data_IF_192791868213
#
_entry.id   IF_192791868213
#
_cell.length_a   1.000
_cell.length_b   1.000
_cell.length_c   1.000
_cell.angle_alpha   90.00
_cell.angle_beta   90.00
_cell.angle_gamma   90.00
#
_symmetry.space_group_name_H-M   'P 1'
#
loop_
_entity.id
_entity.type
_entity.pdbx_description
1 polymer ?
#
# COMPACT_ATOMS: atom_id res chain seq x y z
N UNK A 1 -5.24 9.08 -15.07
CA UNK A 1 -4.91 9.50 -16.09
C UNK A 1 -5.32 10.20 -16.90
N UNK A 2 -6.39 9.49 -17.73
CA UNK A 2 -7.45 9.96 -18.31
C UNK A 2 -7.74 10.45 -18.69
N UNK A 3 -7.53 11.92 -17.60
CA UNK A 3 -8.45 13.33 -17.54
C UNK A 3 -6.93 14.31 -18.36
N UNK A 4 -5.39 14.30 -18.29
CA UNK A 4 -5.01 14.90 -18.93
C UNK A 4 -4.82 14.56 -20.12
N UNK A 5 -4.25 15.52 -21.54
CA UNK A 5 -4.18 15.28 -22.69
C UNK A 5 -2.86 14.90 -23.02
N UNK A 6 -2.33 15.09 -22.11
CA UNK A 6 -0.30 14.65 -21.93
C UNK A 6 -0.34 13.53 -21.48
N UNK A 7 -1.57 12.49 -21.13
CA UNK A 7 -1.02 11.33 -20.55
C UNK A 7 -0.96 10.17 -21.21
N UNK A 8 -1.23 10.50 -22.39
CA UNK A 8 -0.93 9.54 -23.82
C UNK A 8 0.68 9.01 -23.85
N UNK A 9 1.32 10.41 -23.59
CA UNK A 9 2.84 9.79 -23.66
C UNK A 9 3.19 8.77 -22.47
N UNK A 10 2.53 9.00 -21.81
CA UNK A 10 2.93 7.76 -20.60
C UNK A 10 1.81 6.40 -20.83
N UNK A 11 0.66 6.32 -21.28
CA UNK A 11 0.46 5.56 -21.27
C UNK A 11 0.99 3.79 -21.69
N UNK A 12 2.04 3.71 -22.37
CA UNK A 12 2.34 2.35 -22.54
C UNK A 12 3.38 1.47 -21.58
N UNK A 13 3.82 3.09 -20.04
CA UNK A 13 4.78 2.67 -19.19
C UNK A 13 3.76 2.37 -17.55
N UNK A 14 2.04 2.52 -18.05
CA UNK A 14 0.88 1.91 -16.73
C UNK A 14 1.10 0.56 -16.71
N UNK A 15 1.49 -0.19 -17.75
CA UNK A 15 1.08 -1.72 -17.82
C UNK A 15 2.23 -2.56 -17.07
N UNK A 16 3.43 -1.59 -17.42
CA UNK A 16 4.69 -2.04 -16.72
C UNK A 16 4.61 -2.08 -14.89
N UNK A 17 4.49 -0.78 -14.86
CA UNK A 17 3.86 -0.55 -13.16
C UNK A 17 2.53 -1.22 -12.60
N UNK A 18 1.91 -1.25 -13.47
CA UNK A 18 0.63 -2.29 -13.14
C UNK A 18 1.18 -3.85 -12.80
N UNK A 19 1.62 -4.50 -13.35
CA UNK A 19 2.40 -5.39 -13.13
C UNK A 19 3.57 -5.87 -12.41
N UNK A 20 4.65 -4.60 -11.91
CA UNK A 20 5.42 -4.72 -10.61
C UNK A 20 4.41 -4.85 -9.60
N UNK A 21 3.30 -3.46 -9.63
CA UNK A 21 2.29 -3.45 -8.36
C UNK A 21 1.41 -5.37 -7.81
N UNK A 22 1.33 -5.60 -8.73
CA UNK A 22 0.21 -7.25 -9.15
C UNK A 22 1.28 -8.44 -8.38
N UNK A 23 2.64 -8.36 -9.06
CA UNK A 23 3.40 -9.26 -8.52
C UNK A 23 3.88 -9.12 -6.53
N UNK A 24 4.43 -7.72 -6.53
CA UNK A 24 4.84 -7.41 -5.40
C UNK A 24 3.38 -7.42 -4.30
N UNK A 25 2.43 -7.25 -4.79
CA UNK A 25 1.05 -7.69 -3.96
C UNK A 25 0.83 -9.03 -3.59
N UNK A 26 1.27 -9.80 -4.41
CA UNK A 26 1.33 -11.44 -4.78
C UNK A 26 2.30 -11.92 -3.98
N UNK A 27 3.42 -11.34 -3.93
CA UNK A 27 4.45 -11.66 -3.02
C UNK A 27 4.48 -11.48 -1.59
N UNK A 28 3.79 -10.33 -1.47
CA UNK A 28 3.56 -9.56 0.03
C UNK A 28 2.56 -10.75 0.18
N UNK A 29 1.05 -10.50 0.05
CA UNK A 29 -0.07 -11.76 0.24
C UNK A 29 0.62 -13.18 0.78
N UNK A 30 1.49 -13.57 0.21
CA UNK A 30 2.21 -15.31 0.27
C UNK A 30 2.70 -15.32 1.91
N UNK A 31 1.45 -16.69 2.43
CA UNK A 31 1.77 -16.30 4.33
C UNK A 31 3.51 -17.50 3.64
N UNK A 32 3.68 -17.44 4.94
CA UNK A 32 5.26 -17.80 5.35
C UNK A 32 4.56 -19.19 5.51
N UNK A 33 4.03 -19.72 6.45
CA UNK A 33 3.45 -21.09 7.04
C UNK A 33 1.46 -21.20 6.18
N UNK A 34 1.62 -22.44 5.45
CA UNK A 34 0.06 -22.76 5.09
C UNK A 34 -0.70 -23.10 6.51
N UNK A 35 -1.77 -22.97 6.45
CA UNK A 35 -2.44 -23.94 7.50
C UNK A 35 -2.66 -25.07 6.81
N UNK A 36 -1.78 -26.15 6.55
CA UNK A 36 -2.17 -27.63 6.30
C UNK A 36 -2.67 -28.93 7.21
N UNK A 37 -3.52 -29.19 6.95
CA UNK A 37 -3.80 -30.87 7.32
C UNK A 37 -2.60 -31.10 7.76
N UNK A 38 -2.26 -32.17 8.83
CA UNK A 38 -1.41 -33.29 8.89
C UNK A 38 -1.02 -34.13 7.88
N UNK A 39 -1.99 -34.30 6.96
CA UNK A 39 -1.67 -35.32 6.14
C UNK A 39 -0.96 -34.72 5.16
N UNK A 40 -1.09 -33.68 5.04
CA UNK A 40 -0.49 -32.33 3.94
C UNK A 40 0.61 -32.08 4.25
N UNK A 41 1.03 -32.11 5.52
CA UNK A 41 2.31 -31.32 5.76
C UNK A 41 3.10 -32.88 5.63
N UNK A 42 2.44 -34.28 5.90
CA UNK A 42 3.67 -35.59 5.65
C UNK A 42 3.81 -35.68 4.22
N UNK A 43 2.49 -35.09 3.27
CA UNK A 43 3.14 -35.27 1.87
C UNK A 43 4.01 -34.23 1.42
N UNK A 44 4.06 -32.91 1.89
CA UNK A 44 5.01 -32.02 1.53
C UNK A 44 6.50 -31.98 2.66
N UNK A 45 6.62 -33.05 3.11
CA UNK A 45 7.93 -32.87 3.83
C UNK A 45 8.28 -31.65 4.68
N UNK A 46 7.18 -30.96 5.02
CA UNK A 46 7.26 -29.96 6.22
C UNK A 46 6.31 -29.18 6.61
N UNK A 47 6.16 -27.92 7.09
CA UNK A 47 5.30 -26.98 7.27
C UNK A 47 5.50 -25.72 6.35
N UNK A 48 6.10 -26.09 5.04
CA UNK A 48 6.42 -24.96 4.13
C UNK A 48 6.50 -25.45 2.68
N UNK A 49 5.78 -25.18 1.59
CA UNK A 49 6.14 -25.24 0.60
C UNK A 49 7.57 -24.74 -0.12
N UNK A 50 8.92 -25.44 -1.09
CA UNK A 50 9.62 -25.16 -0.76
C UNK A 50 9.89 -24.12 -1.89
N UNK A 51 8.89 -23.84 -2.69
CA UNK A 51 9.09 -22.86 -3.37
C UNK A 51 8.21 -20.96 -3.63
N UNK A 52 7.20 -21.62 -2.19
CA UNK A 52 6.66 -20.38 -1.87
C UNK A 52 7.52 -20.04 -0.29
N UNK A 53 8.18 -20.71 0.32
CA UNK A 53 8.19 -20.51 1.69
C UNK A 53 9.37 -19.27 1.62
N UNK A 54 10.26 -19.43 0.84
CA UNK A 54 11.16 -17.90 0.37
C UNK A 54 10.45 -17.13 0.30
N UNK A 55 9.49 -16.86 -0.25
CA UNK A 55 8.32 -15.58 -0.96
C UNK A 55 8.08 -15.41 0.38
N UNK A 56 7.77 -16.09 1.20
CA UNK A 56 6.90 -15.86 2.35
C UNK A 56 7.43 -15.16 3.43
N UNK A 57 8.62 -14.91 3.40
CA UNK A 57 10.06 -14.52 4.66
C UNK A 57 9.54 -12.95 4.56
N UNK A 58 9.99 -12.56 5.65
CA UNK A 58 10.27 -10.88 5.70
C UNK A 58 10.64 -10.47 4.69
N UNK A 59 12.10 -10.63 4.28
CA UNK A 59 12.70 -10.11 3.59
C UNK A 59 12.34 -10.04 2.15
N UNK A 60 11.52 -10.68 1.88
CA UNK A 60 10.90 -10.65 0.28
C UNK A 60 9.88 -9.78 0.44
N UNK A 61 8.85 -9.87 1.67
CA UNK A 61 7.81 -8.94 2.03
C UNK A 61 8.24 -7.61 1.83
N UNK A 62 9.52 -7.48 2.27
CA UNK A 62 10.13 -5.89 2.37
C UNK A 62 10.90 -5.56 1.12
N UNK A 63 10.98 -6.08 0.29
CA UNK A 63 11.48 -5.82 -1.13
C UNK A 63 10.75 -5.51 -1.72
N UNK A 64 9.11 -6.49 -1.98
CA UNK A 64 7.68 -6.07 -2.40
C UNK A 64 7.58 -4.56 -1.99
N UNK A 65 7.41 -4.21 -0.92
CA UNK A 65 6.68 -3.30 -0.37
C UNK A 65 7.28 -2.34 -1.16
N UNK A 66 9.05 -2.46 -0.71
CA UNK A 66 9.60 -1.02 -1.30
C UNK A 66 9.80 -0.52 -2.88
N UNK A 67 9.25 -2.01 -3.75
CA UNK A 67 9.23 -2.02 -5.06
C UNK A 67 8.06 -1.18 -5.64
N UNK A 68 7.00 -1.69 -4.40
CA UNK A 68 5.62 -0.90 -4.71
C UNK A 68 5.36 0.72 -4.71
N UNK A 69 6.26 0.50 -3.29
CA UNK A 69 6.29 2.29 -2.95
C UNK A 69 7.16 3.07 -4.49
N UNK A 70 8.11 2.72 -4.99
CA UNK A 70 8.58 3.27 -5.68
C UNK A 70 7.68 3.45 -6.99
N UNK A 71 7.30 2.32 -7.55
CA UNK A 71 6.24 2.50 -8.67
C UNK A 71 5.13 3.16 -8.13
N UNK A 72 4.58 3.39 -7.40
CA UNK A 72 3.39 3.89 -7.15
C UNK A 72 4.04 5.72 -6.91
N UNK A 73 4.73 5.65 -6.66
CA UNK A 73 5.39 7.38 -6.65
C UNK A 73 5.86 7.47 -7.77
N UNK A 74 6.20 6.54 -8.82
CA UNK A 74 6.79 6.92 -10.03
C UNK A 74 5.16 7.31 -11.05
N UNK A 75 4.43 6.44 -10.67
CA UNK A 75 3.08 6.77 -11.21
C UNK A 75 2.63 8.15 -10.86
N UNK A 76 2.25 8.39 -9.79
CA UNK A 76 2.35 9.72 -9.08
C UNK A 76 2.98 11.10 -9.93
N UNK A 77 4.58 10.35 -10.21
CA UNK A 77 5.25 11.68 -10.80
C UNK A 77 5.13 12.07 -12.37
N UNK A 78 4.24 10.70 -12.59
CA UNK A 78 3.78 10.69 -14.22
C UNK A 78 2.70 11.48 -14.44
N UNK A 79 2.17 11.40 -13.44
CA UNK A 79 0.49 12.01 -13.25
C UNK A 79 0.43 13.70 -13.53
N UNK A 80 1.57 14.09 -12.26
CA UNK A 80 2.35 15.39 -12.41
C UNK A 80 3.23 15.89 -13.57
N UNK A 81 3.68 15.67 -14.17
CA UNK A 81 4.17 15.43 -15.19
C UNK A 81 3.22 15.97 -16.99
N UNK A 82 2.40 14.79 -16.66
CA UNK A 82 1.07 14.73 -18.01
C UNK A 82 0.46 16.02 -17.56
N UNK A 83 -0.09 17.06 -16.70
CA UNK A 83 -0.32 17.64 -16.67
C UNK A 83 0.64 18.95 -16.89
N UNK A 84 1.86 19.10 -17.16
CA UNK A 84 2.36 20.03 -17.64
C UNK A 84 3.41 19.81 -18.66
N UNK A 85 4.08 20.49 -19.67
CA UNK A 85 5.15 20.59 -20.46
C UNK A 85 6.29 21.05 -20.12
N UNK A 86 7.40 20.43 -19.94
CA UNK A 86 8.68 21.16 -19.04
C UNK A 86 9.32 21.70 -20.44
N UNK A 87 9.86 22.85 -19.75
CA UNK A 87 10.30 23.84 -21.10
C UNK A 87 11.39 24.14 -21.01
N UNK A 88 12.54 23.86 -19.64
CA UNK A 88 13.76 24.04 -19.14
C UNK A 88 15.13 23.27 -20.19
N UNK A 89 15.60 23.71 -20.84
CA UNK A 89 17.15 23.67 -21.70
C UNK A 89 17.44 22.61 -21.07
N UNK A 90 17.43 21.98 -19.76
CA UNK A 90 18.17 20.93 -19.02
C UNK A 90 16.98 19.83 -19.15
N UNK A 91 16.36 19.57 -19.95
CA UNK A 91 14.78 18.65 -19.53
C UNK A 91 15.58 17.19 -19.99
N UNK A 92 16.42 17.22 -21.12
CA UNK A 92 16.85 15.72 -20.92
C UNK A 92 17.56 15.56 -20.20
N UNK A 93 18.29 16.09 -19.65
CA UNK A 93 19.49 15.52 -18.97
C UNK A 93 18.77 15.50 -17.21
N UNK A 94 18.04 16.10 -16.66
CA UNK A 94 17.14 16.26 -15.74
C UNK A 94 16.55 14.99 -15.75
N UNK A 95 15.33 14.36 -16.67
CA UNK A 95 14.95 13.10 -16.97
C UNK A 95 16.09 11.60 -17.00
N UNK A 96 17.41 11.98 -17.64
CA UNK A 96 17.84 11.27 -18.05
C UNK A 96 18.42 10.89 -16.28
N UNK A 97 18.70 12.00 -15.60
CA UNK A 97 19.00 11.80 -13.76
C UNK A 97 18.07 10.90 -13.22
N UNK A 98 17.17 11.69 -13.26
CA UNK A 98 15.67 10.72 -12.99
C UNK A 98 15.59 9.48 -12.67
N UNK A 99 15.77 8.96 -14.25
CA UNK A 99 15.83 7.38 -14.31
C UNK A 99 16.96 6.52 -13.84
N UNK A 100 18.04 7.39 -13.56
CA UNK A 100 19.15 7.02 -13.47
C UNK A 100 18.69 7.05 -11.59
N UNK A 101 18.41 7.63 -10.66
CA UNK A 101 18.00 7.29 -9.47
C UNK A 101 17.32 6.61 -8.82
N UNK A 102 15.72 6.25 -10.27
CA UNK A 102 14.88 5.30 -10.06
C UNK A 102 16.19 4.02 -10.19
N UNK A 103 16.36 3.79 -11.25
CA UNK A 103 17.90 2.17 -11.61
C UNK A 103 18.45 2.18 -10.48
N UNK A 104 18.92 2.95 -10.12
CA UNK A 104 19.91 3.07 -8.68
C UNK A 104 19.13 2.35 -7.20
N UNK A 105 18.09 3.34 -7.16
CA UNK A 105 17.34 2.71 -6.30
C UNK A 105 16.80 1.33 -6.18
N UNK A 106 16.47 1.16 -7.64
CA UNK A 106 15.53 -0.64 -7.53
C UNK A 106 16.80 -1.29 -7.75
N UNK A 107 17.81 -1.23 -8.00
CA UNK A 107 18.93 -2.17 -8.06
C UNK A 107 19.51 -2.97 -6.63
N UNK A 108 19.59 -0.77 -5.78
CA UNK A 108 19.86 -1.52 -4.63
C UNK A 108 18.86 -2.18 -3.51
N UNK A 109 17.40 -1.73 -3.69
CA UNK A 109 16.63 -2.37 -3.11
C UNK A 109 16.62 -3.96 -3.14
N UNK A 110 16.43 -4.28 -4.31
CA UNK A 110 16.66 -5.89 -5.01
C UNK A 110 18.01 -6.44 -4.24
N UNK A 111 19.36 -5.62 -4.69
CA UNK A 111 20.47 -6.21 -3.76
C UNK A 111 20.21 -6.66 -2.55
N UNK A 112 19.81 -4.91 -1.73
CA UNK A 112 19.53 -5.18 -0.43
C UNK A 112 19.05 -6.63 0.63
N UNK A 113 17.68 -6.34 -0.19
CA UNK A 113 16.84 -7.87 0.03
C UNK A 113 17.14 -8.90 -0.18
N UNK A 114 17.78 -9.42 -1.52
CA UNK A 114 18.22 -10.64 -2.04
C UNK A 114 19.49 -11.25 -1.20
N UNK A 115 20.51 -10.14 -0.96
CA UNK A 115 22.15 -10.51 -1.01
C UNK A 115 21.81 -10.51 0.80
N UNK A 116 21.56 -9.11 1.40
CA UNK A 116 21.00 -9.62 3.06
C UNK A 116 19.87 -10.53 3.18
N UNK A 117 19.01 -10.69 2.95
CA UNK A 117 17.80 -11.28 3.00
C UNK A 117 17.96 -12.69 3.04
N UNK A 118 18.60 -13.40 1.95
CA UNK A 118 18.73 -15.18 1.98
C UNK A 118 20.44 -14.88 2.59
N UNK A 119 21.51 -15.23 2.10
CA UNK A 119 22.76 -15.08 2.14
C UNK A 119 23.10 -15.02 3.93
N UNK A 120 22.98 -14.20 4.91
CA UNK A 120 23.15 -13.75 5.66
C UNK A 120 22.53 -13.66 7.13
N UNK A 121 23.02 -13.36 8.16
CA UNK A 121 22.58 -13.85 9.98
C UNK A 121 21.08 -13.10 9.71
N UNK A 122 20.18 -13.01 10.67
CA UNK A 122 19.55 -12.50 11.49
C UNK A 122 19.46 -11.17 11.20
N UNK A 123 20.37 -10.39 12.51
CA UNK A 123 20.76 -9.16 12.66
C UNK A 123 20.89 -8.23 11.63
N UNK A 124 22.07 -8.80 10.02
CA UNK A 124 21.48 -7.86 8.76
C UNK A 124 20.45 -7.88 8.49
N UNK A 125 19.54 -8.81 7.92
CA UNK A 125 18.31 -8.89 7.21
C UNK A 125 17.67 -7.69 7.78
N UNK A 126 17.47 -7.48 9.71
CA UNK A 126 16.61 -6.46 9.93
C UNK A 126 17.35 -4.94 9.39
N UNK A 127 18.76 -5.19 9.33
CA UNK A 127 19.52 -3.65 8.98
C UNK A 127 19.36 -3.24 7.49
N UNK A 128 19.15 -4.43 6.61
CA UNK A 128 19.14 -4.43 5.27
C UNK A 128 17.61 -3.94 5.12
N UNK A 129 16.50 -3.70 6.13
CA UNK A 129 14.83 -2.73 5.82
C UNK A 129 15.56 -1.56 5.97
N UNK A 130 16.37 -1.30 6.98
CA UNK A 130 16.86 0.31 6.45
C UNK A 130 17.26 0.84 5.80
N UNK A 131 18.22 0.38 4.82
CA UNK A 131 18.79 0.62 3.51
C UNK A 131 17.90 0.91 2.43
N UNK A 132 16.84 -0.09 2.45
CA UNK A 132 15.63 -0.04 1.42
C UNK A 132 15.02 0.92 1.67
N UNK A 133 14.52 1.40 2.77
CA UNK A 133 13.48 2.36 3.32
C UNK A 133 14.64 3.66 2.88
N UNK A 134 15.62 4.42 2.98
CA UNK A 134 16.35 5.21 2.92
C UNK A 134 16.36 5.17 1.48
N UNK A 135 16.55 3.99 0.54
CA UNK A 135 16.34 4.28 -0.73
C UNK A 135 15.59 4.96 -1.22
N UNK A 136 14.08 4.27 -0.83
CA UNK A 136 12.66 4.70 -1.20
C UNK A 136 12.42 6.48 -0.92
N UNK A 137 12.79 6.41 0.46
CA UNK A 137 13.28 8.01 0.45
C UNK A 137 14.30 8.88 -0.20
N UNK A 138 15.31 8.77 -0.60
CA UNK A 138 15.80 9.05 -1.55
C UNK A 138 15.13 9.90 -2.57
N UNK A 139 14.71 8.96 -3.43
CA UNK A 139 13.77 8.64 -4.55
C UNK A 139 12.82 9.78 -4.59
N UNK A 140 11.72 9.36 -3.48
CA UNK A 140 11.12 10.16 -3.36
C UNK A 140 11.24 11.88 -2.87
N UNK A 141 12.38 12.02 -2.50
CA UNK A 141 12.27 13.60 -2.07
C UNK A 141 13.52 14.13 -3.52
N UNK A 142 14.24 13.29 -3.84
CA UNK A 142 15.48 13.73 -5.07
C UNK A 142 14.67 13.88 -5.95
N UNK A 143 13.22 13.02 -6.55
CA UNK A 143 12.16 12.95 -7.29
C UNK A 143 11.45 14.15 -7.75
N UNK A 144 10.88 14.33 -6.33
CA UNK A 144 10.46 15.82 -6.26
C UNK A 144 10.90 16.99 -6.02
N UNK A 145 12.34 17.22 -5.67
CA UNK A 145 13.35 18.07 -5.74
C UNK A 145 13.36 18.50 -7.34
N UNK A 146 13.89 17.58 -8.17
CA UNK A 146 13.75 17.71 -9.20
C UNK A 146 12.71 18.14 -10.45
N UNK A 147 11.51 17.25 -10.31
CA UNK A 147 10.30 18.10 -10.89
C UNK A 147 10.13 19.17 -10.68
N UNK A 148 10.15 19.51 -9.28
CA UNK A 148 9.83 21.25 -8.75
C UNK A 148 10.92 22.02 -9.38
N UNK A 149 12.19 22.03 -8.98
CA UNK A 149 13.09 22.93 -10.74
C UNK A 149 12.71 22.66 -11.76
N UNK A 150 12.57 21.43 -12.10
CA UNK A 150 12.09 21.31 -13.35
C UNK A 150 10.43 22.09 -13.88
N UNK A 151 9.86 22.25 -13.52
CA UNK A 151 8.56 22.84 -13.28
C UNK A 151 8.55 24.68 -13.08
N UNK A 152 9.60 24.82 -12.95
CA UNK A 152 9.44 25.99 -12.74
C UNK A 152 8.94 27.60 -13.96
N UNK A 153 8.72 26.72 -14.92
CA UNK A 153 8.30 27.64 -16.55
C UNK A 153 7.60 26.45 -17.15
N UNK A 154 6.99 25.81 -16.26
CA UNK A 154 6.42 24.64 -17.40
C UNK A 154 5.07 25.03 -17.90
N UNK A 155 4.52 24.25 -18.98
CA UNK A 155 3.14 24.78 -19.74
C UNK A 155 2.14 24.13 -19.22
N UNK A 156 1.24 24.81 -18.04
CA UNK A 156 0.18 23.65 -18.05
C UNK A 156 -0.94 23.57 -18.85
N UNK A 157 -0.76 22.05 -19.29
CA UNK A 157 -2.15 21.60 -20.30
C UNK A 157 -3.54 21.40 -19.65
N UNK A 158 -4.55 21.78 -20.45
CA UNK A 158 -5.73 21.15 -20.06
C UNK A 158 -6.15 19.94 -19.30
N UNK A 159 -6.47 20.06 -18.35
CA UNK A 159 -7.36 18.75 -17.87
C UNK A 159 -8.93 19.15 -17.20
N UNK A 160 -9.21 18.29 -17.80
CA UNK A 160 -10.96 17.82 -17.94
C UNK A 160 -11.36 17.37 -16.50
N UNK A 161 -11.26 18.37 -15.71
CA UNK A 161 -12.22 18.12 -14.61
C UNK A 161 -13.65 17.67 -14.47
N UNK A 162 -13.72 16.84 -13.11
CA UNK A 162 -15.56 16.06 -13.24
C UNK A 162 -15.26 14.77 -14.09
N UNK A 163 -14.23 14.33 -15.17
CA UNK A 163 -14.57 13.21 -16.04
C UNK A 163 -13.61 12.14 -14.89
N UNK A 164 -14.42 11.11 -14.10
CA UNK A 164 -13.56 10.06 -13.55
C UNK A 164 -14.18 9.09 -13.98
N UNK A 165 -13.25 8.00 -13.94
CA UNK A 165 -14.07 6.53 -14.40
C UNK A 165 -14.58 6.01 -13.39
N UNK A 166 -15.76 5.14 -13.27
CA UNK A 166 -16.63 4.95 -12.47
C UNK A 166 -15.94 3.69 -11.79
N UNK A 167 -14.88 2.93 -12.45
CA UNK A 167 -14.32 2.07 -11.56
C UNK A 167 -13.18 2.69 -10.56
N UNK A 168 -12.66 4.18 -10.75
CA UNK A 168 -11.95 4.49 -9.58
C UNK A 168 -12.97 4.55 -8.50
N UNK A 169 -14.11 5.54 -9.34
CA UNK A 169 -14.76 5.60 -7.73
C UNK A 169 -15.32 4.30 -6.79
N UNK A 170 -15.30 3.15 -7.57
CA UNK A 170 -15.28 1.83 -6.52
C UNK A 170 -14.42 1.63 -5.79
N UNK A 171 -13.19 1.75 -6.79
CA UNK A 171 -11.79 1.60 -5.98
C UNK A 171 -11.44 2.84 -4.54
N UNK A 172 -12.12 3.92 -4.74
CA UNK A 172 -11.93 4.97 -3.54
C UNK A 172 -12.81 4.55 -2.53
N UNK A 173 -13.72 3.67 -2.87
CA UNK A 173 -14.83 3.32 -1.55
C UNK A 173 -14.25 2.01 -1.14
N UNK A 174 -13.49 1.11 -1.59
CA UNK A 174 -13.46 -0.19 -1.55
C UNK A 174 -11.73 -0.28 -0.84
N UNK A 175 -10.82 1.18 -1.05
CA UNK A 175 -9.67 1.08 -0.13
C UNK A 175 -9.94 1.35 1.19
N UNK A 176 -10.25 2.54 1.53
CA UNK A 176 -10.67 2.70 3.26
C UNK A 176 -11.08 1.13 3.78
N UNK A 177 -12.01 0.01 2.74
CA UNK A 177 -12.59 -0.84 3.54
C UNK A 177 -11.54 -2.21 3.53
N UNK A 178 -11.17 -2.12 2.82
CA UNK A 178 -9.45 -3.29 2.99
C UNK A 178 -8.70 -2.33 3.52
N UNK A 179 -8.21 -1.36 3.65
CA UNK A 179 -7.39 -1.13 4.52
C UNK A 179 -7.84 -1.10 6.05
N UNK A 180 -8.88 -0.80 6.26
CA UNK A 180 -9.49 -1.20 8.06
C UNK A 180 -9.36 -2.44 8.42
N UNK A 181 -9.59 -3.39 7.69
CA UNK A 181 -9.58 -5.25 7.88
C UNK A 181 -8.11 -5.07 7.76
N UNK A 182 -6.99 -4.86 7.18
CA UNK A 182 -5.84 -5.09 7.07
C UNK A 182 -4.59 -4.36 8.48
N UNK A 183 -5.28 -3.39 8.82
CA UNK A 183 -4.70 -2.74 9.92
C UNK A 183 -5.08 -3.19 11.37
N UNK A 184 -6.49 -3.76 11.23
CA UNK A 184 -7.25 -4.39 12.21
C UNK A 184 -6.37 -5.81 12.44
N UNK A 185 -6.01 -6.51 11.54
CA UNK A 185 -5.91 -7.55 11.95
C UNK A 185 -3.95 -7.75 12.08
N UNK A 186 -3.44 -7.00 11.63
CA UNK A 186 -1.64 -6.57 11.54
C UNK A 186 -1.41 -6.12 12.88
N UNK A 187 -2.49 -5.18 14.09
CA UNK A 187 -2.43 -4.59 14.81
C UNK A 187 -2.97 -5.56 16.23
N UNK A 188 -3.78 -6.80 15.46
CA UNK A 188 -3.83 -7.57 16.46
C UNK A 188 -2.79 -8.66 16.43
N UNK A 189 -2.12 -8.84 15.54
CA UNK A 189 -0.73 -10.05 15.60
C UNK A 189 0.07 -9.39 16.00
N UNK A 190 0.54 -7.57 16.17
CA UNK A 190 1.58 -7.40 16.78
C UNK A 190 0.82 -7.48 18.78
N UNK A 191 -0.37 -7.34 18.88
CA UNK A 191 -0.59 -7.40 20.15
C UNK A 191 -0.55 -8.67 21.20
N UNK A 192 -0.92 -10.05 20.24
CA UNK A 192 -0.91 -11.19 20.41
C UNK A 192 0.55 -11.82 20.77
N UNK A 193 1.79 -10.95 20.11
CA UNK A 193 3.22 -11.38 20.15
C UNK A 193 3.23 -11.47 22.21
N UNK A 194 2.66 -9.73 22.65
CA UNK A 194 3.04 -10.13 23.85
C UNK A 194 2.34 -11.22 24.95
N UNK A 195 1.64 -12.33 24.21
CA UNK A 195 1.01 -13.19 24.92
C UNK A 195 0.24 -13.50 26.27
N UNK A 196 1.28 -13.66 27.56
CA UNK A 196 0.53 -13.39 28.66
C UNK A 196 1.05 -12.37 29.73
N UNK A 197 1.50 -11.50 28.84
CA UNK A 197 2.07 -10.19 29.62
C UNK A 197 1.17 -8.98 29.05
N UNK A 198 0.32 -8.32 30.61
CA UNK A 198 -0.41 -7.01 30.52
C UNK A 198 0.96 -5.88 30.29
N UNK A 199 2.26 -5.85 30.85
CA UNK A 199 3.42 -5.32 30.27
C UNK A 199 4.73 -5.92 30.19
N UNK A 200 4.52 -6.34 28.92
CA UNK A 200 6.04 -7.16 28.30
C UNK A 200 6.98 -7.25 29.85
N UNK A 201 7.38 -8.93 30.10
CA UNK A 201 8.80 -8.74 30.57
C UNK A 201 8.82 -8.40 32.29
N UNK A 202 7.33 -7.21 32.19
CA UNK A 202 7.04 -6.69 33.87
C UNK A 202 6.41 -7.34 34.56
N UNK A 203 4.99 -7.88 34.12
CA UNK A 203 3.96 -8.48 34.64
C UNK A 203 3.24 -9.01 34.34
N UNK A 204 3.00 -10.06 34.77
CA UNK A 204 2.47 -11.62 33.97
C UNK A 204 1.31 -11.40 34.84
N UNK A 205 0.41 -11.93 33.31
CA UNK A 205 -0.92 -12.23 34.30
C UNK A 205 -0.80 -13.67 34.22
N UNK A 206 -1.54 -13.99 35.72
CA UNK A 206 -1.30 -15.57 36.14
C UNK A 206 -2.73 -15.70 36.59
N UNK A 207 -3.92 -14.89 35.74
CA UNK A 207 -5.22 -15.34 36.01
C UNK A 207 -5.48 -16.64 35.44
N UNK A 208 -6.64 -17.66 35.84
CA UNK A 208 -7.17 -18.70 35.26
C UNK A 208 -7.76 -18.54 33.77
N UNK A 209 -7.97 -17.46 33.34
CA UNK A 209 -8.98 -16.95 32.03
C UNK A 209 -7.70 -16.17 31.24
N UNK A 210 -6.50 -16.18 31.48
CA UNK A 210 -5.47 -15.56 30.54
C UNK A 210 -5.74 -16.80 29.27
N UNK A 211 -6.26 -16.05 27.74
CA UNK A 211 -6.42 -16.78 27.01
C UNK A 211 -6.28 -16.02 25.78
N UNK A 212 -5.42 -16.21 24.74
CA UNK A 212 -4.87 -15.32 23.47
C UNK A 212 -5.84 -16.47 22.52
N UNK A 213 -6.78 -15.79 21.84
CA UNK A 213 -7.24 -16.12 21.32
C UNK A 213 -7.09 -16.66 19.73
N UNK A 214 -6.96 -17.58 19.23
CA UNK A 214 -6.45 -18.21 17.95
C UNK A 214 -6.69 -16.96 16.76
N UNK A 215 -5.87 -17.10 16.02
CA UNK A 215 -5.84 -15.66 14.78
C UNK A 215 -7.12 -15.82 13.69
N UNK A 216 -7.63 -16.84 13.24
CA UNK A 216 -9.15 -17.32 12.92
C UNK A 216 -10.42 -16.98 13.79
N UNK A 217 -10.14 -17.25 15.20
CA UNK A 217 -11.43 -16.57 16.15
C UNK A 217 -11.27 -14.86 15.85
N UNK A 218 -10.14 -14.53 16.52
CA UNK A 218 -9.41 -12.60 16.38
C UNK A 218 -10.20 -12.21 14.90
N UNK A 219 -9.88 -13.03 13.76
CA UNK A 219 -10.34 -12.71 12.47
C UNK A 219 -11.28 -12.12 12.53
N UNK A 220 -12.74 -13.48 12.80
CA UNK A 220 -13.74 -13.34 12.91
C UNK A 220 -14.86 -11.77 13.64
N UNK A 221 -14.06 -12.01 15.09
CA UNK A 221 -14.06 -10.49 15.87
C UNK A 221 -13.85 -9.21 14.99
N UNK A 222 -12.74 -9.31 14.88
CA UNK A 222 -12.51 -8.25 13.81
C UNK A 222 -13.52 -7.79 12.36
N UNK A 223 -13.94 -9.09 11.84
CA UNK A 223 -14.79 -8.71 10.45
C UNK A 223 -16.07 -8.12 11.11
N UNK A 224 -16.22 -8.92 12.21
CA UNK A 224 -17.51 -8.11 12.70
C UNK A 224 -17.87 -6.55 13.25
N UNK A 225 -17.07 -6.32 13.78
CA UNK A 225 -16.56 -4.97 14.36
C UNK A 225 -16.50 -4.07 13.18
N UNK A 226 -15.21 -4.39 12.27
CA UNK A 226 -15.45 -4.05 10.53
C UNK A 226 -16.96 -3.35 10.09
N UNK A 227 -17.44 -4.52 10.37
CA UNK A 227 -18.98 -4.99 9.06
C UNK A 227 -19.74 -3.60 10.07
N UNK A 228 -19.87 -3.96 11.37
CA UNK A 228 -21.01 -2.67 12.25
C UNK A 228 -20.44 -1.42 12.15
N UNK A 229 -19.24 -1.12 12.06
CA UNK A 229 -18.73 0.33 12.22
C UNK A 229 -19.01 0.63 10.51
N UNK A 230 -18.65 -0.33 9.50
CA UNK A 230 -18.90 0.52 8.33
C UNK A 230 -20.66 0.77 8.05
N UNK A 231 -21.69 -0.57 8.55
CA UNK A 231 -23.37 -0.07 8.90
C UNK A 231 -23.23 1.51 9.24
N UNK A 232 -22.59 1.69 10.36
CA UNK A 232 -22.63 3.35 11.42
C UNK A 232 -22.52 4.15 10.37
N UNK A 233 -21.44 3.66 9.85
CA UNK A 233 -20.84 5.07 8.55
C UNK A 233 -22.26 5.28 7.65
N UNK A 234 -22.52 4.30 6.85
CA UNK A 234 -23.26 4.44 5.76
C UNK A 234 -24.74 4.49 6.36
N UNK A 235 -25.33 4.64 7.66
CA UNK A 235 -26.15 4.87 8.24
C UNK A 235 -26.06 6.60 8.51
N UNK A 236 -24.89 6.92 8.82
CA UNK A 236 -24.73 8.52 9.18
C UNK A 236 -25.00 9.41 7.50
N UNK A 237 -24.21 8.63 6.72
CA UNK A 237 -24.52 9.53 5.59
C UNK A 237 -25.89 9.34 5.26
N UNK A 238 -26.35 8.12 5.22
CA UNK A 238 -27.85 8.40 4.78
C UNK A 238 -28.66 9.49 5.95
N UNK A 239 -28.29 9.49 6.72
CA UNK A 239 -29.12 10.26 7.44
C UNK A 239 -28.71 11.85 6.91
N UNK A 240 -27.20 12.13 6.85
CA UNK A 240 -26.99 13.38 5.77
C UNK A 240 -27.53 13.79 4.68
N UNK A 241 -27.82 12.69 4.01
CA UNK A 241 -28.67 12.78 2.58
C UNK A 241 -30.19 13.67 3.02
N UNK A 242 -30.09 12.63 4.19
CA UNK A 242 -31.83 13.40 4.44
C UNK A 242 -32.03 14.66 5.09
N UNK A 243 -30.58 15.34 5.37
CA UNK A 243 -31.26 16.37 5.33
C UNK A 243 -30.97 17.52 4.73
N UNK A 244 -30.48 17.40 3.65
CA UNK A 244 -30.04 18.23 2.18
C UNK A 244 -31.61 17.75 1.78
N UNK A 245 -32.42 17.25 1.72
CA UNK A 245 -33.82 17.44 1.70
C UNK A 245 -34.98 18.24 2.04
N UNK A 246 -34.30 19.72 1.90
CA UNK A 246 -35.46 21.00 2.08
C UNK A 246 -36.46 20.46 2.27
N UNK A 247 -37.67 20.65 3.20
CA UNK A 247 -38.97 20.80 2.60
C UNK A 247 -39.05 21.86 2.05
N UNK A 248 -39.65 22.15 0.54
CA UNK A 248 -40.34 22.78 0.00
C UNK A 248 -40.84 24.29 0.94
N UNK A 249 -40.51 25.74 1.31
CA UNK A 249 -41.55 26.01 1.90
C UNK A 249 -42.64 26.21 1.70
N UNK A 250 -43.68 26.64 2.35
CA UNK A 250 -45.15 26.56 2.38
C UNK A 250 -46.00 28.35 1.03
N UNK A 251 -46.00 27.23 -0.15
CA UNK A 251 -46.64 28.19 -1.03
C UNK A 251 -47.39 29.36 -0.15
N UNK A 252 -47.05 30.35 0.08
CA UNK A 252 -48.22 31.22 0.45
C UNK A 252 -49.50 31.62 -0.46
N UNK A 253 -50.55 30.50 -0.29
CA UNK A 253 -52.13 30.55 -0.34
C UNK A 253 -52.88 31.77 -0.54
N UNK A 254 -52.83 33.03 -1.44
CA UNK A 254 -52.30 34.34 -1.53
C UNK A 254 -53.68 34.70 -0.74
N UNK A 255 -52.83 36.28 -0.97
CA UNK A 255 -54.19 37.39 0.10
C UNK A 255 -53.26 38.52 -0.47
#
# INVERSE_FOLDING_TARGET
MSRCEGSRRYTWLIKYIAFVLVLGFLIWVTPHTLILTPSEVATLGGSHHHLLGPLGIMPAKNIAVNLMLIFTFLSFQLYRRSDKQITVSWEKLGNALIVAIYIVAISNVIFAGVYYGYFTNTVYKVGSSVMQVMSTLIVIISGVVIDTLMFKNAKILPSQWGKVTSRSQYALFALPIAFTWLMALMGYVRSSVRTHWHVYTVMKDNSPENYIPAIGHAGNMMTIATLLFLIIILFIFWIASLSTTQQVPPQAEGA
#
